data_IF_929861816395
#
_entry.id   IF_929861816395
#
_cell.length_a   1.000
_cell.length_b   1.000
_cell.length_c   1.000
_cell.angle_alpha   90.00
_cell.angle_beta   90.00
_cell.angle_gamma   90.00
#
_symmetry.space_group_name_H-M   'P 1'
#
loop_
_entity.id
_entity.type
_entity.pdbx_description
1 polymer ?
#
# COMPACT_ATOMS: atom_id res chain seq x y z
N UNK A 1 57.71 -18.11 -15.50
CA UNK A 1 57.43 -16.59 -15.20
C UNK A 1 56.07 -16.34 -15.40
N UNK A 2 54.66 -16.65 -14.59
CA UNK A 2 53.67 -16.17 -15.45
C UNK A 2 53.09 -15.09 -14.06
N UNK A 3 53.32 -14.19 -14.97
CA UNK A 3 52.99 -12.62 -14.74
C UNK A 3 51.04 -12.37 -14.22
N UNK A 4 50.41 -12.69 -12.69
CA UNK A 4 49.12 -12.25 -12.62
C UNK A 4 48.90 -10.81 -12.72
N UNK A 5 47.81 -10.76 -13.71
CA UNK A 5 47.52 -9.14 -14.43
C UNK A 5 46.24 -8.65 -13.23
N UNK A 6 46.72 -7.87 -12.01
CA UNK A 6 45.89 -7.41 -11.21
C UNK A 6 44.65 -6.92 -12.27
N UNK A 7 43.11 -7.58 -11.36
CA UNK A 7 42.15 -7.13 -11.84
C UNK A 7 41.51 -5.91 -11.56
N UNK A 8 41.56 -5.23 -12.45
CA UNK A 8 40.97 -4.07 -12.37
C UNK A 8 39.62 -3.49 -11.66
N UNK A 9 39.55 -3.28 -10.55
CA UNK A 9 38.10 -3.12 -9.36
C UNK A 9 38.14 -1.84 -9.93
N UNK A 10 36.39 -1.67 -11.14
CA UNK A 10 35.92 -0.73 -11.66
C UNK A 10 35.52 0.42 -10.24
N UNK A 11 35.53 0.95 -10.13
CA UNK A 11 34.69 2.07 -9.33
C UNK A 11 33.11 1.56 -9.33
N UNK A 12 32.35 1.23 -8.59
CA UNK A 12 31.16 0.90 -8.40
C UNK A 12 30.38 2.94 -8.56
N UNK A 13 30.28 3.53 -9.90
CA UNK A 13 29.55 4.59 -9.82
C UNK A 13 28.60 5.01 -9.10
N UNK A 14 28.77 6.19 -8.58
CA UNK A 14 27.73 6.78 -7.17
C UNK A 14 26.71 6.76 -8.16
N UNK A 15 25.15 6.60 -7.18
CA UNK A 15 23.94 6.67 -7.85
C UNK A 15 23.73 7.92 -8.25
N UNK A 16 22.94 8.97 -8.66
CA UNK A 16 22.61 10.11 -9.22
C UNK A 16 21.50 10.07 -8.41
N UNK A 17 21.01 11.46 -7.97
CA UNK A 17 19.45 11.83 -7.12
C UNK A 17 18.68 11.39 -7.81
N UNK A 18 18.08 11.49 -8.78
CA UNK A 18 16.76 10.80 -9.19
C UNK A 18 16.87 9.25 -8.28
N UNK A 19 17.70 8.47 -9.21
CA UNK A 19 18.32 7.26 -8.52
C UNK A 19 17.79 6.52 -6.67
N UNK A 20 18.55 7.68 -6.18
CA UNK A 20 18.13 7.82 -4.52
C UNK A 20 17.11 8.18 -3.90
N UNK A 21 16.73 9.51 -4.62
CA UNK A 21 14.93 9.71 -4.29
C UNK A 21 13.91 8.54 -4.56
N UNK A 22 14.28 8.00 -5.96
CA UNK A 22 13.27 6.61 -6.31
C UNK A 22 13.33 5.44 -5.12
N UNK A 23 14.77 5.57 -4.46
CA UNK A 23 14.81 4.37 -3.37
C UNK A 23 14.17 5.13 -2.10
N UNK A 24 14.48 5.89 -1.56
CA UNK A 24 13.69 6.83 -0.28
C UNK A 24 11.93 6.85 -0.53
N UNK A 25 11.14 7.26 -1.93
CA UNK A 25 9.99 6.69 -2.12
C UNK A 25 9.12 5.38 -2.03
N UNK A 26 9.94 4.57 -2.44
CA UNK A 26 10.13 3.30 -2.37
C UNK A 26 9.80 2.66 -0.72
N UNK A 27 10.66 3.27 0.29
CA UNK A 27 10.50 3.18 1.33
C UNK A 27 9.47 3.74 1.93
N UNK A 28 9.08 4.96 1.81
CA UNK A 28 7.21 5.60 2.23
C UNK A 28 6.70 4.97 1.60
N UNK A 29 6.56 4.45 0.72
CA UNK A 29 5.38 4.00 -0.22
C UNK A 29 5.32 2.09 0.68
N UNK A 30 6.42 1.65 1.27
CA UNK A 30 6.08 0.64 2.13
C UNK A 30 5.84 0.79 3.08
N UNK A 31 6.43 1.37 4.01
CA UNK A 31 5.76 1.75 5.58
C UNK A 31 4.16 2.48 5.39
N UNK A 32 3.78 3.67 4.59
CA UNK A 32 2.49 3.82 4.13
C UNK A 32 1.52 2.46 4.15
N UNK A 33 1.84 1.81 3.18
CA UNK A 33 1.34 0.36 2.75
C UNK A 33 0.95 -0.48 3.83
N UNK A 34 2.13 -0.57 4.49
CA UNK A 34 1.94 -1.30 5.78
C UNK A 34 0.98 -0.63 7.19
N UNK A 35 1.15 0.53 7.25
CA UNK A 35 0.50 1.40 8.73
C UNK A 35 -1.11 1.00 8.22
N UNK A 36 -1.36 1.05 6.62
CA UNK A 36 -2.32 1.20 5.82
C UNK A 36 -3.30 -0.08 6.03
N UNK A 37 -2.59 -1.34 5.99
CA UNK A 37 -3.01 -2.64 6.54
C UNK A 37 -3.39 -3.20 8.20
N UNK A 38 -2.15 -2.41 8.97
CA UNK A 38 -2.32 -2.63 9.95
C UNK A 38 -3.73 -1.54 10.79
N UNK A 39 -4.25 -0.17 9.78
CA UNK A 39 -5.19 0.01 10.59
C UNK A 39 -6.50 -0.52 10.25
N UNK A 40 -6.37 -0.99 8.86
CA UNK A 40 -7.59 -1.59 7.89
C UNK A 40 -7.93 -3.03 9.09
N UNK A 41 -7.11 -3.68 9.67
CA UNK A 41 -7.29 -5.08 10.36
C UNK A 41 -7.76 -4.54 11.76
N UNK A 42 -6.85 -3.72 12.35
CA UNK A 42 -6.95 -3.03 14.21
C UNK A 42 -8.73 -2.60 14.24
N UNK A 43 -8.92 -1.85 12.90
CA UNK A 43 -10.30 -1.42 13.35
C UNK A 43 -11.96 -2.08 12.42
N UNK A 44 -11.49 -3.13 12.13
CA UNK A 44 -12.42 -3.80 11.13
C UNK A 44 -12.61 -3.21 9.69
N UNK A 45 -11.87 -2.63 9.33
CA UNK A 45 -12.40 -1.72 8.10
C UNK A 45 -12.29 -2.68 6.95
N UNK A 46 -11.55 -4.05 6.94
CA UNK A 46 -11.37 -4.99 5.93
C UNK A 46 -12.11 -5.96 6.13
N UNK A 47 -12.86 -6.36 7.23
CA UNK A 47 -14.06 -7.28 7.28
C UNK A 47 -15.51 -6.78 7.05
N UNK A 48 -15.51 -5.09 7.44
CA UNK A 48 -16.29 -4.73 6.71
C UNK A 48 -16.46 -4.68 4.97
N UNK A 49 -16.02 -4.09 4.43
CA UNK A 49 -15.59 -4.68 2.80
C UNK A 49 -15.53 -5.91 2.45
N UNK A 50 -15.03 -6.72 3.16
CA UNK A 50 -15.52 -8.08 2.62
C UNK A 50 -16.86 -9.09 2.84
N UNK A 51 -17.65 -8.29 4.27
CA UNK A 51 -19.01 -8.56 3.93
C UNK A 51 -19.55 -7.65 3.17
N UNK A 52 -19.35 -6.48 2.26
CA UNK A 52 -20.01 -5.82 1.09
C UNK A 52 -19.16 -6.04 -0.31
N UNK A 53 -19.62 -6.99 -0.75
CA UNK A 53 -18.61 -7.57 -2.22
C UNK A 53 -18.56 -6.02 -2.81
N UNK A 54 -19.65 -5.77 -3.29
CA UNK A 54 -20.50 -4.34 -4.23
C UNK A 54 -19.42 -3.43 -3.71
N UNK A 55 -18.94 -3.12 -2.96
CA UNK A 55 -18.15 -2.10 -2.37
C UNK A 55 -19.15 -1.19 -1.54
N UNK A 56 -18.51 -0.12 -0.59
CA UNK A 56 -19.18 0.34 0.00
C UNK A 56 -18.26 2.26 0.11
N UNK A 57 -19.08 3.11 0.46
CA UNK A 57 -18.30 4.32 0.33
C UNK A 57 -17.69 5.08 1.49
N UNK A 58 -16.53 5.70 1.68
CA UNK A 58 -15.98 5.92 2.59
C UNK A 58 -16.93 5.84 3.76
N UNK A 59 -18.25 6.80 3.43
CA UNK A 59 -18.77 7.35 5.23
C UNK A 59 -19.41 6.04 5.69
N UNK A 60 -20.33 5.36 4.42
CA UNK A 60 -20.73 3.83 5.01
C UNK A 60 -19.92 2.74 5.37
N UNK A 61 -18.92 2.71 4.83
CA UNK A 61 -17.37 2.04 5.49
C UNK A 61 -17.53 1.90 7.39
N UNK A 62 -17.16 3.84 7.22
CA UNK A 62 -17.26 4.56 8.55
C UNK A 62 -17.80 4.17 9.67
N UNK A 63 -19.39 4.00 9.14
CA UNK A 63 -20.50 3.42 9.81
C UNK A 63 -20.77 2.43 10.06
N UNK A 64 -19.80 1.09 9.37
CA UNK A 64 -20.23 -0.19 9.26
C UNK A 64 -19.21 -0.64 10.03
N UNK A 65 -17.85 -0.18 10.45
CA UNK A 65 -16.54 -0.26 10.87
C UNK A 65 -16.62 0.18 12.24
N UNK A 66 -17.99 1.10 12.71
CA UNK A 66 -17.58 1.98 14.15
C UNK A 66 -16.92 2.96 13.86
N UNK A 67 -16.00 3.70 13.19
CA UNK A 67 -15.20 4.25 12.88
C UNK A 67 -15.25 5.77 12.55
N UNK A 68 -14.43 6.76 13.14
CA UNK A 68 -14.70 8.34 12.62
C UNK A 68 -14.44 8.09 10.91
N UNK A 69 -15.83 8.88 10.10
CA UNK A 69 -15.95 9.42 8.24
C UNK A 69 -14.71 9.88 8.05
N UNK A 70 -13.66 11.00 8.55
CA UNK A 70 -12.82 11.40 7.70
C UNK A 70 -11.86 10.76 8.01
N UNK A 71 -11.58 10.03 8.95
CA UNK A 71 -10.65 9.27 8.75
C UNK A 71 -10.70 8.19 8.19
N UNK A 72 -11.59 7.31 8.05
CA UNK A 72 -11.85 6.47 6.69
C UNK A 72 -12.53 6.84 5.96
N UNK A 73 -12.35 8.17 5.31
CA UNK A 73 -11.70 8.55 4.00
C UNK A 73 -10.60 9.27 3.60
N UNK A 74 -9.61 9.67 4.25
CA UNK A 74 -8.27 9.31 3.95
C UNK A 74 -7.67 7.83 4.15
N UNK A 75 -7.78 6.78 4.82
CA UNK A 75 -7.87 5.97 4.96
C UNK A 75 -7.70 4.83 3.78
N UNK A 76 -9.21 5.16 3.23
CA UNK A 76 -9.90 4.64 1.97
C UNK A 76 -8.28 4.87 0.78
N UNK A 77 -8.54 6.57 0.99
CA UNK A 77 -7.26 6.80 -0.58
C UNK A 77 -5.93 6.34 -0.39
N UNK A 78 -5.70 6.17 0.72
CA UNK A 78 -4.66 5.18 0.83
C UNK A 78 -4.40 4.26 0.47
N UNK A 79 -5.44 3.41 1.05
CA UNK A 79 -5.59 1.81 0.43
C UNK A 79 -5.79 1.60 -0.71
N UNK A 80 -6.71 2.74 -1.49
CA UNK A 80 -6.42 2.73 -2.75
C UNK A 80 -4.92 2.97 -3.48
N UNK A 81 -4.74 4.32 -3.62
CA UNK A 81 -3.26 4.28 -3.68
C UNK A 81 -2.22 3.03 -3.29
N UNK A 82 -2.37 2.56 -2.56
CA UNK A 82 -1.48 1.31 -2.00
C UNK A 82 -1.79 -0.19 -2.49
N UNK A 83 -3.05 -0.31 -3.75
CA UNK A 83 -3.46 -0.91 -4.43
C UNK A 83 -3.93 -2.40 -3.95
N UNK A 84 -4.72 -1.60 -2.39
CA UNK A 84 -5.04 -2.70 -1.58
C UNK A 84 -6.74 -2.85 -1.91
N UNK A 85 -7.10 -1.60 -1.86
CA UNK A 85 -8.47 -1.56 -2.67
C UNK A 85 -8.38 -1.13 -4.35
N UNK A 86 -9.69 -1.19 -4.36
CA UNK A 86 -9.66 -1.06 -5.66
C UNK A 86 -11.62 -0.09 -5.89
N UNK A 87 -11.65 0.65 -7.11
CA UNK A 87 -13.37 1.61 -7.07
C UNK A 87 -13.81 0.28 -7.88
N UNK A 88 -15.33 0.58 -7.03
CA UNK A 88 -15.94 0.19 -7.26
C UNK A 88 -17.39 1.29 -8.06
N UNK A 89 -17.60 1.77 -9.35
CA UNK A 89 -18.16 2.78 -9.56
C UNK A 89 -17.73 4.18 -9.19
N UNK A 90 -18.40 4.96 -8.79
CA UNK A 90 -17.97 6.64 -8.67
C UNK A 90 -17.32 7.14 -7.16
N UNK A 91 -17.67 6.41 -6.42
CA UNK A 91 -17.33 6.59 -4.72
C UNK A 91 -17.57 5.41 -4.15
N UNK A 92 -17.27 4.18 -4.36
CA UNK A 92 -17.42 2.97 -3.72
C UNK A 92 -15.68 2.51 -3.72
N UNK A 93 -15.41 2.22 -2.07
CA UNK A 93 -14.48 0.90 -2.40
C UNK A 93 -14.41 -0.28 -2.51
N UNK A 94 -14.25 -1.42 -2.60
CA UNK A 94 -14.00 -2.81 -2.67
C UNK A 94 -12.64 -3.51 -2.37
N UNK A 95 -12.39 -4.79 -2.05
CA UNK A 95 -10.92 -5.41 -1.57
C UNK A 95 -10.64 -5.59 -3.05
N UNK A 96 -9.32 -5.41 -3.45
CA UNK A 96 -8.83 -5.51 -4.74
C UNK A 96 -8.90 -6.85 -4.60
N UNK A 97 -8.49 -7.78 -5.77
CA UNK A 97 -8.77 -9.05 -5.96
C UNK A 97 -7.03 -9.65 -5.15
N UNK A 98 -8.27 -10.99 -4.60
CA UNK A 98 -7.66 -11.93 -3.24
C UNK A 98 -7.02 -11.42 -1.94
N UNK A 99 -7.25 -9.66 -1.65
CA UNK A 99 -6.63 -9.02 -0.35
C UNK A 99 -8.08 -9.75 0.35
N UNK A 100 -8.66 -10.57 0.39
CA UNK A 100 -9.55 -10.99 1.35
C UNK A 100 -9.29 -12.21 1.58
N UNK A 101 -8.58 -12.93 0.96
CA UNK A 101 -7.67 -13.96 1.34
C UNK A 101 -5.94 -13.86 2.39
N UNK A 102 -5.62 -12.79 1.32
CA UNK A 102 -4.13 -12.37 1.97
C UNK A 102 -4.42 -11.61 3.43
N UNK A 103 -5.26 -10.71 3.67
CA UNK A 103 -5.56 -10.29 4.95
C UNK A 103 -6.32 -10.76 6.41
N UNK A 104 -7.46 -11.35 5.72
CA UNK A 104 -7.92 -12.52 6.75
C UNK A 104 -8.31 -13.58 6.96
#
# INVERSE_FOLDING_TARGET
MTTTDPAKSTPTAQPEVPEQAGKILAQFAGYVGFKTIEMGLNNGLFEALRQHPDGLAADDLAREAGTDKFYTGVWSKAAYGAGILEQSGADKYVLAPHMDKLLL
#
